data_IF_961987310905
#
_entry.id   IF_961987310905
#
_cell.length_a   1.000
_cell.length_b   1.000
_cell.length_c   1.000
_cell.angle_alpha   90.00
_cell.angle_beta   90.00
_cell.angle_gamma   90.00
#
_symmetry.space_group_name_H-M   'P 1'
#
loop_
_entity.id
_entity.type
_entity.pdbx_description
1 polymer ?
#
# COMPACT_ATOMS: atom_id res chain seq x y z
N UNK A 1 6.84 5.69 -12.65
CA UNK A 1 5.16 5.68 -12.40
C UNK A 1 5.41 6.60 -10.83
N UNK A 2 5.81 6.11 -9.80
CA UNK A 2 5.59 6.03 -8.62
C UNK A 2 6.63 7.61 -8.15
N UNK A 3 7.81 7.46 -8.88
CA UNK A 3 8.39 8.96 -9.04
C UNK A 3 7.61 9.82 -9.77
N UNK A 4 6.66 10.19 -10.44
CA UNK A 4 6.03 10.82 -10.70
C UNK A 4 4.71 11.55 -10.45
N UNK A 5 4.86 11.09 -8.85
CA UNK A 5 3.67 10.93 -7.84
C UNK A 5 2.65 10.49 -8.53
N UNK A 6 2.53 9.30 -8.99
CA UNK A 6 1.72 8.37 -9.61
C UNK A 6 1.17 7.00 -8.21
N UNK A 7 0.07 7.12 -7.35
CA UNK A 7 0.20 6.21 -6.34
C UNK A 7 0.11 4.85 -6.70
N UNK A 8 -0.22 3.50 -6.20
CA UNK A 8 -0.59 2.35 -5.91
C UNK A 8 -1.42 1.98 -7.14
N UNK A 9 -2.73 2.04 -6.43
CA UNK A 9 -3.65 1.91 -7.20
C UNK A 9 -3.38 2.34 -9.35
N UNK A 10 -3.08 3.70 -9.03
CA UNK A 10 -2.60 4.34 -10.66
C UNK A 10 -1.48 2.93 -11.23
N UNK A 11 -0.24 2.97 -10.78
CA UNK A 11 0.13 1.87 -11.15
C UNK A 11 -0.25 0.78 -11.75
N UNK A 12 -0.85 0.05 -10.77
CA UNK A 12 -1.68 -1.15 -10.72
C UNK A 12 -2.43 -1.30 -12.32
N UNK A 13 -4.08 -0.42 -12.42
CA UNK A 13 -4.09 -0.39 -13.36
C UNK A 13 -3.17 0.06 -14.24
N UNK A 14 -2.27 0.73 -14.35
CA UNK A 14 -1.27 1.02 -16.02
C UNK A 14 -0.40 -0.36 -16.21
N UNK A 15 -0.22 -0.92 -15.17
CA UNK A 15 0.52 -2.60 -15.42
C UNK A 15 -0.39 -3.63 -15.74
N UNK A 16 -2.15 -3.76 -15.62
CA UNK A 16 -3.09 -4.19 -16.02
C UNK A 16 -3.43 -4.04 -17.64
N UNK A 17 -3.19 -2.79 -17.90
CA UNK A 17 -3.61 -1.97 -19.59
C UNK A 17 -2.55 -2.51 -20.50
N UNK A 18 -1.21 -2.70 -19.51
CA UNK A 18 0.50 -2.56 -20.79
C UNK A 18 0.18 -4.24 -20.38
N UNK A 19 -0.48 -5.12 -20.05
CA UNK A 19 -0.30 -6.42 -19.78
C UNK A 19 1.16 -6.82 -19.50
N UNK A 20 1.37 -6.47 -18.46
CA UNK A 20 2.69 -7.05 -17.75
C UNK A 20 2.41 -7.81 -16.39
N UNK A 21 2.88 -9.41 -16.58
CA UNK A 21 2.15 -10.10 -15.31
C UNK A 21 2.67 -9.84 -14.51
N UNK A 22 2.14 -10.41 -13.06
CA UNK A 22 2.00 -9.85 -11.94
C UNK A 22 3.62 -10.97 -11.30
N UNK A 23 3.98 -10.85 -10.21
CA UNK A 23 5.24 -11.54 -9.88
C UNK A 23 4.92 -12.83 -9.49
N UNK A 24 3.71 -12.97 -8.75
CA UNK A 24 2.85 -14.18 -8.51
C UNK A 24 2.67 -15.44 -9.78
N UNK A 25 2.37 -14.79 -10.89
CA UNK A 25 2.47 -15.57 -12.25
C UNK A 25 4.05 -16.10 -12.55
N UNK A 26 4.68 -14.73 -12.50
CA UNK A 26 5.97 -15.52 -12.53
C UNK A 26 7.05 -16.66 -11.99
N UNK A 27 6.80 -16.24 -10.81
CA UNK A 27 7.19 -17.01 -9.88
C UNK A 27 6.74 -18.46 -10.27
N UNK A 28 5.54 -18.73 -10.75
CA UNK A 28 5.25 -19.77 -10.98
C UNK A 28 6.05 -20.45 -12.27
N UNK A 29 6.04 -19.75 -13.14
CA UNK A 29 6.42 -20.09 -14.21
C UNK A 29 8.11 -20.15 -14.08
N UNK A 30 8.76 -20.05 -13.40
CA UNK A 30 10.07 -20.13 -12.79
C UNK A 30 9.95 -21.56 -11.88
N UNK A 31 9.02 -22.12 -11.44
CA UNK A 31 8.69 -23.14 -10.36
C UNK A 31 9.13 -23.07 -9.18
N UNK A 32 8.91 -21.53 -8.53
CA UNK A 32 9.31 -21.31 -6.93
C UNK A 32 8.34 -21.01 -6.28
N UNK A 33 6.63 -21.02 -7.17
CA UNK A 33 5.83 -21.37 -6.61
C UNK A 33 4.18 -22.00 -7.57
N UNK A 34 3.49 -23.06 -6.46
CA UNK A 34 2.73 -23.89 -6.98
C UNK A 34 1.25 -23.57 -6.76
N UNK A 35 1.02 -22.10 -6.12
CA UNK A 35 -0.27 -21.94 -5.94
C UNK A 35 -0.76 -20.76 -6.93
N UNK A 36 -1.91 -20.83 -7.59
CA UNK A 36 -2.64 -20.03 -8.52
C UNK A 36 -3.44 -18.64 -7.26
N UNK A 37 -3.63 -17.76 -8.10
CA UNK A 37 -4.41 -16.76 -7.32
C UNK A 37 -5.52 -17.01 -7.26
N UNK A 38 -6.63 -15.77 -6.02
CA UNK A 38 -7.66 -16.23 -7.04
C UNK A 38 -8.28 -15.70 -8.28
N UNK A 39 -7.65 -14.86 -8.62
CA UNK A 39 -7.98 -13.93 -10.15
C UNK A 39 -7.59 -15.12 -10.98
N UNK A 40 -6.44 -15.56 -10.97
CA UNK A 40 -6.20 -16.46 -12.18
C UNK A 40 -6.87 -17.77 -12.58
N UNK A 41 -7.86 -18.20 -10.77
CA UNK A 41 -8.41 -19.20 -10.99
C UNK A 41 -9.86 -18.90 -11.36
N UNK A 42 -10.17 -17.67 -11.72
CA UNK A 42 -11.45 -16.96 -11.64
C UNK A 42 -11.35 -16.89 -13.30
N UNK A 43 -10.30 -16.45 -13.74
CA UNK A 43 -10.21 -15.90 -15.42
C UNK A 43 -8.78 -16.37 -15.54
N UNK A 44 -8.11 -17.47 -16.19
CA UNK A 44 -7.19 -17.81 -16.27
C UNK A 44 -6.41 -16.79 -17.91
N UNK A 45 -6.91 -15.88 -18.33
CA UNK A 45 -6.08 -15.50 -19.32
C UNK A 45 -5.91 -13.89 -18.89
N UNK A 46 -7.01 -13.23 -18.17
CA UNK A 46 -6.87 -12.29 -17.67
C UNK A 46 -6.30 -12.15 -16.26
N UNK A 47 -6.32 -13.13 -14.82
CA UNK A 47 -6.01 -13.28 -13.99
C UNK A 47 -4.43 -12.90 -13.45
N UNK A 48 -3.59 -13.19 -14.90
CA UNK A 48 -2.29 -12.99 -14.73
C UNK A 48 -1.90 -11.57 -15.03
N UNK A 49 -2.55 -10.85 -15.08
CA UNK A 49 -1.91 -9.07 -15.36
C UNK A 49 -2.84 -8.41 -13.85
N UNK A 50 -3.86 -9.44 -12.96
CA UNK A 50 -4.31 -8.37 -12.19
C UNK A 50 -2.98 -8.64 -10.76
N UNK A 51 -2.69 -6.97 -10.79
CA UNK A 51 -1.37 -6.89 -9.98
C UNK A 51 -2.72 -6.57 -8.45
N UNK A 52 -1.96 -7.09 -7.24
CA UNK A 52 -2.59 -6.72 -5.78
C UNK A 52 -1.91 -5.44 -5.71
N UNK A 53 -2.58 -4.38 -4.84
CA UNK A 53 -2.51 -2.94 -4.33
C UNK A 53 -1.06 -3.71 -3.36
N UNK A 54 -1.48 -4.23 -2.49
CA UNK A 54 -0.42 -4.98 -1.06
C UNK A 54 1.13 -5.11 -2.04
N UNK A 55 0.99 -5.62 -3.53
CA UNK A 55 2.33 -6.05 -3.82
C UNK A 55 3.15 -4.47 -4.41
N UNK A 56 2.09 -3.75 -4.79
CA UNK A 56 3.02 -2.32 -5.11
C UNK A 56 3.38 -2.26 -4.65
N UNK A 57 3.03 -2.08 -3.31
CA UNK A 57 2.98 -1.38 -2.02
C UNK A 57 4.53 -1.79 -1.50
N UNK A 58 4.38 -2.83 -1.43
CA UNK A 58 5.65 -3.82 -0.83
C UNK A 58 7.00 -3.62 -1.90
N UNK A 59 6.47 -3.51 -3.20
CA UNK A 59 7.66 -3.28 -4.20
C UNK A 59 7.83 -1.95 -4.05
N UNK A 60 7.41 -0.88 -3.65
CA UNK A 60 7.96 0.61 -3.68
C UNK A 60 8.48 0.79 -2.40
N UNK A 61 8.37 -0.23 -1.57
CA UNK A 61 8.75 0.06 -0.08
C UNK A 61 10.06 -0.51 0.35
N UNK A 62 10.20 -1.75 -0.74
CA UNK A 62 11.56 -2.75 -0.15
C UNK A 62 12.83 -1.98 -0.61
N UNK A 63 13.61 -1.53 0.75
CA UNK A 63 14.91 -1.17 0.67
C UNK A 63 15.90 -1.90 -0.26
N UNK A 64 15.46 -3.07 -0.43
CA UNK A 64 16.60 -3.91 -1.28
C UNK A 64 17.16 -3.54 -2.78
N UNK A 65 16.05 -2.50 -3.17
CA UNK A 65 16.30 -1.95 -3.99
C UNK A 65 17.13 -0.83 -4.95
N UNK A 66 17.64 -0.64 -3.43
CA UNK A 66 18.70 0.43 -3.04
C UNK A 66 20.05 -0.04 -2.75
N UNK A 67 20.24 -1.59 -3.14
CA UNK A 67 21.61 -2.03 -2.82
C UNK A 67 21.71 -2.60 -1.16
N UNK A 68 20.74 -2.52 -0.76
CA UNK A 68 20.38 -3.02 0.82
C UNK A 68 19.62 -4.38 1.28
N UNK A 69 20.32 -4.85 2.05
CA UNK A 69 19.83 -5.98 2.96
C UNK A 69 18.46 -5.52 4.20
N UNK A 70 17.54 -5.75 3.78
CA UNK A 70 16.60 -6.36 5.00
C UNK A 70 16.53 -7.32 5.37
N UNK A 71 16.20 -7.25 7.04
CA UNK A 71 15.89 -8.36 7.60
C UNK A 71 14.90 -8.13 8.83
N UNK A 72 14.72 -9.33 9.63
CA UNK A 72 13.72 -9.38 10.99
C UNK A 72 12.24 -8.52 10.52
N UNK A 73 11.77 -8.74 9.16
CA UNK A 73 10.19 -7.93 8.96
C UNK A 73 9.48 -8.43 9.58
N UNK A 74 9.52 -9.71 10.70
CA UNK A 74 8.35 -10.25 11.42
C UNK A 74 8.49 -10.04 12.45
N UNK A 75 7.61 -10.27 13.41
CA UNK A 75 7.51 -10.56 15.18
C UNK A 75 7.23 -11.69 15.17
N UNK A 76 7.78 -12.37 15.24
CA UNK A 76 7.95 -14.16 16.00
C UNK A 76 8.28 -14.12 17.71
N UNK A 77 7.10 -14.87 18.18
CA UNK A 77 7.24 -15.52 19.02
C UNK A 77 7.38 -17.22 19.14
N UNK A 78 8.79 -17.55 20.11
CA UNK A 78 8.82 -18.82 19.93
C UNK A 78 7.60 -19.22 20.29
N UNK A 79 7.25 -20.82 20.35
CA UNK A 79 6.08 -21.44 19.80
C UNK A 79 4.74 -21.10 19.61
N UNK A 80 4.47 -20.18 19.90
CA UNK A 80 3.06 -19.02 18.47
C UNK A 80 3.79 -19.23 17.15
N UNK A 81 4.79 -18.39 16.84
CA UNK A 81 5.00 -18.31 15.14
C UNK A 81 5.35 -17.33 15.27
N UNK A 82 4.44 -16.82 14.09
CA UNK A 82 4.46 -15.11 13.31
C UNK A 82 3.35 -14.35 13.63
N UNK A 83 3.21 -13.29 15.05
CA UNK A 83 2.60 -12.83 15.20
C UNK A 83 1.89 -11.66 14.24
N UNK A 84 2.98 -10.96 13.59
CA UNK A 84 2.79 -9.70 12.67
C UNK A 84 4.25 -9.53 11.85
N UNK A 85 3.39 -8.03 11.48
CA UNK A 85 4.71 -7.44 10.67
C UNK A 85 5.39 -6.33 11.43
N UNK A 86 6.84 -6.58 11.21
CA UNK A 86 7.42 -5.50 11.97
C UNK A 86 6.99 -3.99 11.42
N UNK A 87 7.19 -2.76 11.75
CA UNK A 87 6.61 -1.27 10.97
C UNK A 87 8.56 -1.36 10.31
N UNK A 88 8.17 -0.51 9.19
CA UNK A 88 10.15 -0.56 8.27
C UNK A 88 10.91 0.13 8.58
N UNK A 89 10.75 0.94 10.31
CA UNK A 89 11.28 1.42 11.42
C UNK A 89 12.66 0.55 12.01
N UNK A 90 11.47 -0.86 12.65
CA UNK A 90 11.99 -1.95 13.48
C UNK A 90 12.54 -2.63 12.18
N UNK A 91 12.86 -2.65 11.08
CA UNK A 91 14.13 -3.66 10.16
C UNK A 91 15.37 -3.09 10.14
N UNK A 92 15.71 -4.44 10.22
CA UNK A 92 17.18 -4.38 10.69
C UNK A 92 17.75 -3.93 9.00
N UNK A 93 18.55 -2.97 8.85
CA UNK A 93 18.41 -2.84 7.23
C UNK A 93 20.48 -2.79 7.07
N UNK A 94 21.05 -2.81 6.57
CA UNK A 94 22.02 -2.72 5.90
C UNK A 94 22.59 -2.21 4.65
N UNK A 95 22.90 -1.02 4.59
CA UNK A 95 23.29 -0.72 2.90
C UNK A 95 24.38 -0.90 2.35
N UNK A 96 24.37 -1.47 1.05
CA UNK A 96 25.75 -1.18 0.14
C UNK A 96 26.44 -2.40 0.23
N UNK A 97 25.07 -3.41 0.30
CA UNK A 97 25.48 -5.23 -0.04
C UNK A 97 25.33 -5.57 -1.35
N UNK A 98 24.59 -5.00 -2.72
CA UNK A 98 25.13 -5.35 -3.64
C UNK A 98 24.60 -4.14 -4.50
N UNK A 99 24.79 -4.43 -5.63
CA UNK A 99 24.60 -3.42 -6.93
C UNK A 99 22.91 -2.93 -6.89
N UNK A 100 22.83 -1.32 -6.85
CA UNK A 100 21.27 -0.62 -6.66
C UNK A 100 20.67 -1.45 -7.84
N UNK A 101 19.34 -1.56 -7.92
CA UNK A 101 19.03 -1.57 -8.91
C UNK A 101 17.79 -0.14 -9.56
N UNK A 102 17.73 0.63 -8.27
CA UNK A 102 17.36 2.36 -8.03
C UNK A 102 18.41 2.70 -7.66
N UNK A 103 18.11 4.67 -8.03
CA UNK A 103 18.77 5.13 -6.75
C UNK A 103 18.61 5.73 -5.62
N UNK A 104 19.30 5.85 -4.23
CA UNK A 104 18.61 6.36 -3.39
C UNK A 104 17.87 7.20 -3.04
N UNK A 105 18.18 8.46 -3.84
CA UNK A 105 17.73 9.30 -3.99
C UNK A 105 15.94 9.41 -4.70
N UNK A 106 16.28 8.94 -5.61
CA UNK A 106 14.69 8.57 -6.44
C UNK A 106 13.80 7.18 -4.73
N UNK A 107 14.24 6.98 -4.87
CA UNK A 107 13.81 5.92 -3.36
C UNK A 107 13.33 6.59 -2.16
N UNK A 108 14.12 7.65 -1.68
CA UNK A 108 13.39 8.39 -0.97
C UNK A 108 12.71 9.62 -1.42
N UNK A 109 12.38 9.92 -2.69
CA UNK A 109 11.61 10.67 -3.25
C UNK A 109 10.28 10.08 -2.80
N UNK A 110 10.12 8.56 -3.64
CA UNK A 110 8.72 7.87 -3.81
C UNK A 110 8.25 7.52 -2.32
N UNK A 111 9.13 7.40 -1.31
CA UNK A 111 8.88 6.90 0.30
C UNK A 111 8.45 8.50 0.82
N UNK A 112 8.84 9.32 0.44
CA UNK A 112 8.09 11.08 0.58
C UNK A 112 6.70 10.85 -0.05
N UNK A 113 6.92 10.78 -1.36
CA UNK A 113 5.23 10.74 -1.71
C UNK A 113 4.45 10.04 -1.29
N UNK A 114 4.61 8.52 -1.33
CA UNK A 114 4.34 7.35 -0.47
C UNK A 114 3.34 8.06 0.84
N UNK A 115 4.55 8.77 1.88
CA UNK A 115 3.66 9.36 2.97
C UNK A 115 3.17 10.15 3.16
N UNK A 116 3.19 11.25 2.02
CA UNK A 116 2.79 12.72 2.14
C UNK A 116 0.93 12.62 1.36
N UNK A 117 1.17 10.99 0.60
CA UNK A 117 -0.25 11.13 -0.15
C UNK A 117 -1.65 10.84 0.22
N UNK A 118 -2.53 12.18 0.03
CA UNK A 118 -3.59 12.25 0.33
C UNK A 118 -4.70 11.81 -0.59
N UNK A 119 -5.67 10.75 -0.28
CA UNK A 119 -6.22 9.93 -0.76
C UNK A 119 -7.42 11.23 -1.51
N UNK A 120 -7.65 11.06 -2.68
CA UNK A 120 -8.91 12.08 -3.15
C UNK A 120 -10.26 11.00 -3.12
N UNK A 121 -11.50 12.35 -2.47
CA UNK A 121 -12.43 11.63 -2.36
C UNK A 121 -13.34 11.03 -3.29
N UNK A 122 -14.67 10.64 -3.61
CA UNK A 122 -15.17 10.15 -4.85
C UNK A 122 -15.14 10.90 -5.65
N UNK A 123 -15.22 12.58 -5.66
CA UNK A 123 -15.59 13.44 -6.50
C UNK A 123 -14.16 13.70 -7.49
N UNK A 124 -13.02 13.06 -6.95
CA UNK A 124 -11.52 13.37 -7.10
C UNK A 124 -11.14 14.42 -6.86
N UNK A 125 -12.15 14.91 -5.97
CA UNK A 125 -11.19 16.26 -5.03
C UNK A 125 -10.15 15.65 -3.74
N UNK A 126 -9.91 16.79 -3.80
CA UNK A 126 -8.40 16.39 -2.36
C UNK A 126 -9.33 17.93 -1.34
N UNK A 127 -9.86 16.98 -0.02
CA UNK A 127 -10.37 17.71 0.94
C UNK A 127 -9.44 18.78 1.55
N UNK A 128 -9.86 20.14 1.31
CA UNK A 128 -8.64 20.97 1.95
C UNK A 128 -8.00 21.19 3.35
N UNK A 129 -8.75 19.83 4.27
CA UNK A 129 -8.19 19.43 5.71
C UNK A 129 -8.10 18.11 5.65
N UNK A 130 -7.66 17.17 4.33
CA UNK A 130 -7.62 16.02 4.62
C UNK A 130 -6.32 15.64 4.90
N UNK A 131 -6.04 14.83 6.32
CA UNK A 131 -4.97 13.99 6.70
C UNK A 131 -4.35 15.12 7.84
N UNK A 132 -5.44 16.78 7.69
CA UNK A 132 -5.09 17.42 8.61
C UNK A 132 -5.90 17.56 9.95
N UNK A 133 -7.12 17.61 9.82
CA UNK A 133 -8.11 17.51 11.32
C UNK A 133 -7.63 15.95 11.10
N UNK A 134 -7.44 15.85 12.93
CA UNK A 134 -7.47 14.46 13.86
C UNK A 134 -8.25 14.65 14.55
N UNK A 135 -8.88 13.02 15.15
CA UNK A 135 -10.34 13.03 15.87
C UNK A 135 -9.62 12.83 17.35
N UNK A 136 -9.68 13.91 18.21
CA UNK A 136 -9.12 13.87 19.61
C UNK A 136 -9.28 13.27 20.66
N UNK A 137 -10.33 12.00 20.44
CA UNK A 137 -9.90 10.48 20.84
C UNK A 137 -9.29 9.04 20.33
N UNK A 138 -9.45 9.46 19.20
CA UNK A 138 -8.77 7.94 18.59
C UNK A 138 -7.84 8.74 17.38
N UNK A 139 -7.30 9.91 17.52
CA UNK A 139 -6.26 9.98 17.06
C UNK A 139 -5.90 9.97 15.22
N UNK A 140 -6.73 9.53 14.90
CA UNK A 140 -6.89 9.35 13.46
C UNK A 140 -7.36 10.61 12.84
N UNK A 141 -6.87 10.65 11.55
CA UNK A 141 -7.54 12.03 10.75
C UNK A 141 -9.28 11.44 10.29
N UNK A 142 -9.76 12.88 10.80
CA UNK A 142 -11.00 12.45 10.01
C UNK A 142 -11.47 12.65 8.45
N UNK A 143 -12.40 12.09 8.37
CA UNK A 143 -13.17 11.91 6.96
C UNK A 143 -14.16 12.49 6.54
N UNK A 144 -14.02 13.11 5.04
CA UNK A 144 -15.32 13.90 4.29
C UNK A 144 -16.60 12.66 4.61
N UNK A 145 -17.58 13.06 4.68
CA UNK A 145 -18.97 12.21 4.58
C UNK A 145 -20.02 13.10 4.16
N UNK A 146 -21.03 12.77 3.16
CA UNK A 146 -22.23 13.48 3.44
C UNK A 146 -23.54 12.96 4.63
N UNK A 147 -24.24 13.87 4.72
CA UNK A 147 -25.12 13.26 5.52
C UNK A 147 -26.48 13.22 5.18
N UNK A 148 -27.08 11.90 5.78
CA UNK A 148 -28.41 11.69 5.22
C UNK A 148 -29.69 12.40 4.88
N UNK A 149 -29.77 13.39 5.13
CA UNK A 149 -30.67 14.33 4.89
C UNK A 149 -31.18 14.57 3.61
N UNK A 150 -32.67 15.30 3.46
CA UNK A 150 -32.77 15.52 2.01
C UNK A 150 -32.06 16.75 1.24
N UNK A 151 -31.13 17.42 1.78
CA UNK A 151 -30.06 18.16 1.20
C UNK A 151 -29.17 17.78 1.84
N UNK A 152 -28.31 16.98 1.53
CA UNK A 152 -26.95 16.55 1.90
C UNK A 152 -26.05 17.47 2.02
N UNK A 153 -25.37 17.32 3.21
CA UNK A 153 -24.52 18.71 3.83
C UNK A 153 -23.03 17.56 3.65
N UNK A 154 -21.42 18.72 3.70
CA UNK A 154 -20.57 17.65 3.47
C UNK A 154 -20.35 18.01 5.35
N UNK A 155 -19.63 16.83 6.08
CA UNK A 155 -19.28 17.47 7.60
C UNK A 155 -18.15 16.33 7.55
N UNK A 156 -17.06 16.91 8.19
CA UNK A 156 -15.69 15.75 8.95
C UNK A 156 -16.35 14.96 10.21
N UNK A 157 -15.96 13.76 10.16
CA UNK A 157 -16.61 12.55 10.66
C UNK A 157 -15.46 11.37 11.37
N UNK A 158 -15.38 11.24 12.62
CA UNK A 158 -14.11 10.28 12.95
C UNK A 158 -14.67 8.83 12.07
N UNK A 159 -13.51 8.39 10.94
CA UNK A 159 -13.79 7.26 10.52
C UNK A 159 -14.05 6.16 11.56
N UNK A 160 -13.35 5.85 13.14
CA UNK A 160 -13.17 4.76 13.76
C UNK A 160 -14.68 4.94 13.95
N UNK A 161 -14.99 5.85 14.79
CA UNK A 161 -16.65 5.97 15.10
C UNK A 161 -17.62 5.22 14.45
N UNK A 162 -17.47 5.80 12.84
CA UNK A 162 -18.30 5.18 12.40
C UNK A 162 -18.20 4.02 11.78
N UNK A 163 -16.40 3.79 11.99
CA UNK A 163 -16.40 2.02 11.83
C UNK A 163 -17.00 1.45 12.92
N UNK A 164 -16.99 1.64 14.33
CA UNK A 164 -17.03 0.84 15.09
C UNK A 164 -17.71 1.28 15.99
N UNK A 165 -18.44 2.42 15.87
CA UNK A 165 -19.72 3.02 17.19
C UNK A 165 -18.99 3.57 18.54
N UNK A 166 -19.40 3.93 19.77
CA UNK A 166 -19.10 4.71 20.79
C UNK A 166 -17.87 3.93 21.61
N UNK A 167 -17.46 2.96 21.63
CA UNK A 167 -16.47 2.02 22.08
C UNK A 167 -15.04 1.58 21.73
N UNK A 168 -14.79 2.82 20.69
CA UNK A 168 -13.74 2.69 19.70
C UNK A 168 -12.68 3.25 20.22
#
# INVERSE_FOLDING_TARGET
YALNGHGPNYIRRRLEEEKIPCPTWWNRERGLRNTRTKWEKKDPEKGRYMWDFSVIKDLLMNPVYTGAIASQKKDYRFKIGTIGEKKPEDWIVVEGQHEPLIDRMSFDIVQNKLKSRQRPGQTNEISLFAGLLKCGECGKSLTVRYTNAKHPQQIYSCKTYNAFGKNH
#
